data_IF_965486295650
#
_entry.id   IF_965486295650
#
_cell.length_a   1.000
_cell.length_b   1.000
_cell.length_c   1.000
_cell.angle_alpha   90.00
_cell.angle_beta   90.00
_cell.angle_gamma   90.00
#
_symmetry.space_group_name_H-M   'P 1'
#
loop_
_entity.id
_entity.type
_entity.pdbx_description
1 polymer ?
#
# COMPACT_ATOMS: atom_id res chain seq x y z
N UNK A 1 64.63 -24.87 11.15
CA UNK A 1 63.00 -23.69 11.23
C UNK A 1 62.21 -23.95 11.12
N UNK A 2 61.18 -24.05 11.62
CA UNK A 2 59.94 -24.46 11.40
C UNK A 2 58.46 -23.32 11.21
N UNK A 3 58.43 -23.22 10.21
CA UNK A 3 57.91 -22.09 9.93
C UNK A 3 56.06 -22.12 10.02
N UNK A 4 55.78 -21.89 10.99
CA UNK A 4 54.39 -22.28 11.60
C UNK A 4 53.29 -21.24 10.60
N UNK A 5 52.58 -21.59 10.18
CA UNK A 5 51.51 -20.91 9.30
C UNK A 5 50.46 -20.61 9.82
N UNK A 6 50.42 -19.43 10.41
CA UNK A 6 48.72 -19.34 11.26
C UNK A 6 47.88 -18.60 9.73
N UNK A 7 46.72 -20.22 9.59
CA UNK A 7 45.58 -19.99 8.43
C UNK A 7 44.50 -18.96 9.29
N UNK A 8 44.60 -17.42 9.12
CA UNK A 8 43.64 -16.90 9.38
C UNK A 8 42.33 -17.29 8.92
N UNK A 9 41.48 -18.39 9.76
CA UNK A 9 40.12 -18.42 9.57
C UNK A 9 38.92 -17.25 9.30
N UNK A 10 38.62 -16.24 8.06
CA UNK A 10 38.15 -15.50 7.98
C UNK A 10 36.16 -15.69 7.86
N UNK A 11 35.96 -15.89 9.21
CA UNK A 11 34.83 -15.89 9.56
C UNK A 11 33.63 -15.11 9.12
N UNK A 12 33.32 -15.27 7.50
CA UNK A 12 31.95 -14.71 6.92
C UNK A 12 31.01 -14.91 7.78
N UNK A 13 30.36 -14.28 8.98
CA UNK A 13 29.12 -14.05 9.69
C UNK A 13 28.38 -13.80 8.57
N UNK A 14 26.73 -14.60 7.88
CA UNK A 14 25.86 -14.05 7.22
C UNK A 14 25.68 -12.82 7.78
N UNK A 15 25.56 -12.15 6.90
CA UNK A 15 24.66 -10.60 7.10
C UNK A 15 23.45 -11.13 7.07
N UNK A 16 22.35 -10.50 7.90
CA UNK A 16 21.17 -11.27 8.28
C UNK A 16 20.69 -10.49 6.75
N UNK A 17 19.78 -11.03 6.02
CA UNK A 17 19.43 -10.70 4.77
C UNK A 17 18.06 -9.84 5.52
N UNK A 18 18.03 -8.26 5.36
CA UNK A 18 17.21 -7.33 5.90
C UNK A 18 16.10 -7.30 6.13
N UNK A 19 15.33 -7.80 7.02
CA UNK A 19 13.74 -8.07 7.03
C UNK A 19 13.23 -7.11 6.12
N UNK A 20 12.56 -6.79 5.19
CA UNK A 20 11.89 -5.57 4.36
C UNK A 20 10.61 -5.96 4.26
N UNK A 21 9.43 -5.35 4.40
CA UNK A 21 8.31 -5.35 3.78
C UNK A 21 8.05 -4.31 2.51
N UNK A 22 7.82 -4.83 1.31
CA UNK A 22 7.48 -3.78 0.32
C UNK A 22 6.00 -3.54 0.58
N UNK A 23 5.36 -2.06 0.50
CA UNK A 23 4.64 -1.81 0.02
C UNK A 23 4.32 -1.14 -1.10
N UNK A 24 3.52 -1.68 -2.31
CA UNK A 24 3.23 -1.15 -3.40
C UNK A 24 1.65 -0.85 -3.97
N UNK A 25 1.76 0.68 -4.36
CA UNK A 25 0.46 1.29 -4.74
C UNK A 25 0.08 1.06 -6.08
N UNK A 26 -1.60 -0.01 -6.20
CA UNK A 26 -1.86 -0.16 -7.55
C UNK A 26 -3.28 0.59 -7.63
N UNK A 27 -3.68 0.75 -8.84
CA UNK A 27 -4.65 1.44 -9.53
C UNK A 27 -5.20 0.15 -10.68
N UNK A 28 -6.64 0.10 -10.31
CA UNK A 28 -7.50 -0.48 -11.54
C UNK A 28 -8.46 0.05 -12.23
N UNK A 29 -7.71 0.05 -13.33
CA UNK A 29 -9.20 1.26 -14.58
C UNK A 29 -10.41 0.18 -14.20
N UNK A 30 -11.38 1.02 -15.32
CA UNK A 30 -12.59 0.95 -15.51
C UNK A 30 -12.70 -0.59 -16.56
N UNK A 31 -13.12 -1.61 -15.87
CA UNK A 31 -13.43 -2.73 -16.94
C UNK A 31 -15.03 -3.18 -16.47
N UNK A 32 -15.18 -4.24 -15.73
CA UNK A 32 -16.46 -4.90 -15.34
C UNK A 32 -16.43 -4.27 -14.24
N UNK A 33 -15.87 -3.44 -13.78
CA UNK A 33 -16.12 -2.84 -12.17
C UNK A 33 -15.56 -1.03 -12.25
N UNK A 34 -16.01 -0.76 -11.02
CA UNK A 34 -15.52 0.97 -10.71
C UNK A 34 -14.02 1.02 -10.92
N UNK A 35 -13.25 1.96 -10.90
CA UNK A 35 -11.92 2.26 -11.15
C UNK A 35 -11.94 2.28 -9.15
N UNK A 36 -10.73 1.53 -9.55
CA UNK A 36 -10.04 1.85 -7.60
C UNK A 36 -8.48 1.71 -7.32
N UNK A 37 -8.12 2.16 -6.36
CA UNK A 37 -7.16 1.89 -6.12
C UNK A 37 -7.21 1.52 -4.55
N UNK A 38 -5.73 0.90 -4.29
CA UNK A 38 -4.98 -0.36 -3.16
C UNK A 38 -3.88 -0.39 -3.18
N UNK A 39 -3.60 -0.86 -1.78
CA UNK A 39 -2.20 -1.06 -1.64
C UNK A 39 -2.06 -3.09 -1.27
N UNK A 40 -0.86 -3.06 -1.96
CA UNK A 40 -0.28 -4.76 -1.65
C UNK A 40 0.79 -4.58 -0.83
N UNK A 41 1.23 -5.35 0.62
CA UNK A 41 2.08 -5.68 1.32
C UNK A 41 2.75 -6.84 1.10
N UNK A 42 4.07 -7.19 0.81
CA UNK A 42 4.81 -8.38 0.21
C UNK A 42 5.95 -8.07 1.58
N UNK A 43 6.73 -9.40 1.82
CA UNK A 43 8.17 -9.42 2.36
C UNK A 43 8.03 -10.08 3.55
N UNK A 44 9.16 -9.86 4.30
CA UNK A 44 9.17 -10.32 5.76
C UNK A 44 9.63 -9.28 7.09
N UNK A 45 9.13 -9.18 8.19
CA UNK A 45 9.29 -8.57 9.29
C UNK A 45 10.67 -9.07 9.88
N UNK A 46 11.55 -8.28 10.68
CA UNK A 46 12.00 -8.17 11.60
C UNK A 46 12.27 -9.58 12.13
N UNK A 47 11.12 -10.16 12.62
CA UNK A 47 11.22 -11.67 13.38
C UNK A 47 10.32 -12.26 12.35
N UNK A 48 10.71 -12.51 11.06
CA UNK A 48 10.60 -13.57 10.36
C UNK A 48 9.15 -13.65 9.69
N UNK A 49 8.15 -12.85 10.31
CA UNK A 49 6.62 -13.29 9.98
C UNK A 49 6.66 -12.88 8.15
N UNK A 50 5.92 -13.94 7.47
CA UNK A 50 5.95 -13.45 5.98
C UNK A 50 4.77 -12.96 5.65
N UNK A 51 4.45 -11.45 5.42
CA UNK A 51 3.96 -10.75 4.79
C UNK A 51 3.36 -11.20 3.57
N UNK A 52 1.92 -11.47 2.95
CA UNK A 52 1.78 -11.23 1.78
C UNK A 52 0.34 -10.69 1.44
N UNK A 53 -0.14 -9.63 1.32
CA UNK A 53 -2.10 -9.68 1.77
C UNK A 53 -1.84 -8.00 1.21
N UNK A 54 -3.24 -7.39 0.89
CA UNK A 54 -3.64 -6.00 0.53
C UNK A 54 -5.00 -5.80 0.85
N UNK A 55 -4.64 -4.46 0.65
CA UNK A 55 -6.48 -3.83 1.19
C UNK A 55 -6.44 -2.57 0.58
N UNK A 56 -7.83 -2.56 0.34
CA UNK A 56 -8.85 -1.36 -0.57
C UNK A 56 -9.89 -1.01 0.17
N UNK A 57 -9.82 0.39 0.40
CA UNK A 57 -11.24 0.68 0.84
C UNK A 57 -12.70 1.25 0.11
N UNK A 58 -13.39 0.42 0.36
CA UNK A 58 -14.55 0.23 -0.70
C UNK A 58 -15.99 -0.02 -0.24
N UNK A 59 -16.80 0.56 -0.73
CA UNK A 59 -18.41 0.79 -0.84
C UNK A 59 -19.05 -0.83 -0.02
N UNK A 60 -19.29 -0.99 0.99
CA UNK A 60 -20.48 -2.54 1.18
C UNK A 60 -21.16 -3.02 0.48
N UNK A 61 -21.78 -2.08 -0.48
CA UNK A 61 -22.86 -2.48 -1.79
C UNK A 61 -22.87 -1.18 -2.49
N UNK A 62 -22.59 -2.03 -4.38
CA UNK A 62 -22.33 -0.85 -5.32
C UNK A 62 -23.80 -0.61 -5.37
N UNK A 63 -24.34 0.02 -5.24
CA UNK A 63 -25.81 0.35 -4.92
C UNK A 63 -25.74 1.91 -5.77
N UNK A 64 -27.39 2.82 -6.72
CA UNK A 64 -26.98 4.19 -7.24
C UNK A 64 -27.10 4.88 -6.14
N UNK A 65 -27.01 4.63 -5.00
CA UNK A 65 -27.12 5.16 -3.15
C UNK A 65 -25.69 5.60 -3.35
N UNK A 66 -24.90 4.98 -3.77
CA UNK A 66 -23.10 5.59 -3.87
C UNK A 66 -23.27 7.15 -4.38
N UNK A 67 -24.19 7.01 -5.49
CA UNK A 67 -24.04 8.54 -6.40
C UNK A 67 -24.98 9.57 -5.37
N UNK A 68 -25.74 9.11 -4.49
CA UNK A 68 -26.78 10.27 -4.12
C UNK A 68 -25.94 10.69 -2.25
N UNK A 69 -24.86 9.82 -1.85
CA UNK A 69 -24.49 10.24 -0.42
C UNK A 69 -23.53 9.17 -0.11
N UNK A 70 -23.22 9.04 1.25
CA UNK A 70 -22.50 7.87 2.16
C UNK A 70 -23.36 6.86 1.90
N UNK A 71 -22.32 5.83 2.18
CA UNK A 71 -23.20 4.33 2.54
C UNK A 71 -22.28 3.57 3.09
N UNK A 72 -22.22 2.62 3.65
CA UNK A 72 -21.34 1.60 4.61
C UNK A 72 -19.87 1.63 4.00
N UNK A 73 -19.18 1.79 4.40
CA UNK A 73 -17.70 0.84 3.87
C UNK A 73 -17.04 -0.13 4.65
N UNK A 74 -15.92 -0.71 3.82
CA UNK A 74 -15.44 -1.73 4.62
C UNK A 74 -13.48 -1.90 3.42
N UNK A 75 -12.79 -2.18 4.46
CA UNK A 75 -11.86 -2.60 4.13
C UNK A 75 -11.57 -3.93 3.43
N UNK A 76 -11.08 -4.25 2.10
CA UNK A 76 -11.38 -5.23 1.52
C UNK A 76 -10.41 -5.79 0.78
N UNK A 77 -10.13 -7.21 0.71
CA UNK A 77 -8.98 -8.01 0.11
C UNK A 77 -9.28 -8.44 -0.77
N UNK A 78 -8.34 -8.07 -1.94
CA UNK A 78 -8.92 -8.22 -3.48
C UNK A 78 -8.01 -10.02 -3.90
N UNK A 79 -8.82 -10.72 -4.54
CA UNK A 79 -8.19 -11.69 -5.30
C UNK A 79 -6.84 -11.76 -5.85
N UNK A 80 -6.01 -12.85 -6.14
CA UNK A 80 -4.78 -12.58 -6.83
C UNK A 80 -5.19 -12.48 -7.84
N UNK A 81 -5.73 -12.73 -8.43
CA UNK A 81 -6.37 -12.40 -10.01
C UNK A 81 -6.42 -11.09 -10.06
N UNK A 82 -7.51 -10.13 -9.62
CA UNK A 82 -7.47 -8.51 -9.59
C UNK A 82 -6.32 -8.08 -9.19
N UNK A 83 -5.26 -8.48 -8.24
CA UNK A 83 -4.12 -7.68 -8.17
C UNK A 83 -3.16 -8.25 -9.44
N UNK A 84 -3.37 -9.39 -10.15
CA UNK A 84 -2.52 -9.40 -11.44
C UNK A 84 -2.72 -8.66 -12.62
N UNK A 85 -3.74 -8.11 -12.56
CA UNK A 85 -4.89 -7.40 -13.91
C UNK A 85 -4.51 -6.35 -13.58
N UNK A 86 -3.84 -5.62 -12.59
CA UNK A 86 -3.97 -4.24 -11.97
C UNK A 86 -2.61 -3.60 -12.40
N UNK A 87 -2.30 -1.88 -12.55
CA UNK A 87 -1.38 -1.32 -12.65
C UNK A 87 -0.88 -1.14 -11.27
N UNK A 88 0.25 -1.55 -10.83
CA UNK A 88 1.41 -1.23 -10.54
C UNK A 88 1.82 0.52 -10.26
N UNK A 89 1.91 1.60 -9.42
CA UNK A 89 2.26 2.65 -9.90
C UNK A 89 3.48 2.73 -9.22
N UNK A 90 3.78 2.61 -8.25
CA UNK A 90 5.47 2.40 -7.05
C UNK A 90 5.05 1.31 -6.16
N UNK A 91 6.51 1.50 -5.40
CA UNK A 91 6.66 0.59 -4.64
C UNK A 91 7.62 1.36 -3.72
N UNK A 92 7.76 1.44 -2.21
CA UNK A 92 8.16 2.09 -1.07
C UNK A 92 8.62 0.51 -0.22
N UNK A 93 9.90 0.70 0.09
CA UNK A 93 10.41 -0.19 1.55
C UNK A 93 9.92 0.25 3.02
N UNK A 94 9.29 -0.92 3.46
CA UNK A 94 9.00 -0.31 4.80
C UNK A 94 10.16 -0.93 6.05
N UNK A 95 10.18 -0.35 6.61
CA UNK A 95 10.96 -0.59 8.08
C UNK A 95 9.59 -1.40 8.93
N UNK A 96 9.75 -2.52 10.19
CA UNK A 96 8.79 -2.42 10.88
C UNK A 96 7.31 -1.88 11.44
N UNK A 97 8.48 -0.88 12.23
CA UNK A 97 7.43 0.74 12.65
C UNK A 97 6.90 0.87 11.65
N UNK A 98 7.36 1.60 10.66
CA UNK A 98 6.35 1.65 9.13
C UNK A 98 5.45 0.69 8.89
N UNK A 99 5.60 -0.33 8.49
CA UNK A 99 4.60 -1.36 8.39
C UNK A 99 3.37 -1.32 9.84
N UNK A 100 4.11 -1.73 10.97
CA UNK A 100 3.21 -1.88 11.60
C UNK A 100 1.97 -0.79 12.19
N UNK A 101 2.50 0.91 11.86
CA UNK A 101 2.02 2.00 11.58
C UNK A 101 0.67 1.97 10.10
N UNK A 102 1.34 1.36 9.25
CA UNK A 102 0.45 0.94 7.52
C UNK A 102 -0.68 -0.04 8.50
N UNK A 103 -0.45 -1.17 9.22
CA UNK A 103 -1.27 -2.12 9.76
C UNK A 103 -2.72 -1.20 10.78
N UNK A 104 -1.71 -0.38 11.78
CA UNK A 104 -3.32 0.37 12.28
C UNK A 104 -3.62 1.17 11.74
N UNK A 105 -3.17 1.82 10.68
CA UNK A 105 -4.41 2.61 9.76
C UNK A 105 -5.36 1.74 8.97
N UNK A 106 -5.07 0.38 8.39
CA UNK A 106 -6.06 -0.38 8.06
C UNK A 106 -6.38 -0.72 8.86
N UNK A 107 -6.40 -1.17 10.24
CA UNK A 107 -7.92 -1.53 10.88
C UNK A 107 -8.52 -0.50 11.79
N UNK A 108 -7.68 0.84 11.69
CA UNK A 108 -8.42 2.49 12.00
C UNK A 108 -9.99 2.60 10.57
N UNK A 109 -9.58 1.99 9.14
CA UNK A 109 -10.17 1.97 8.50
C UNK A 109 -11.50 1.12 8.35
N UNK A 110 -10.89 -0.02 8.92
CA UNK A 110 -12.03 -1.50 9.18
C UNK A 110 -12.91 -1.31 9.92
N UNK A 111 -12.35 -0.61 11.09
CA UNK A 111 -13.65 -0.20 12.32
C UNK A 111 -14.47 1.12 12.32
N UNK A 112 -14.35 1.80 11.14
CA UNK A 112 -15.04 3.07 10.71
C UNK A 112 -16.50 2.63 11.10
N UNK A 113 -17.59 3.27 11.60
CA UNK A 113 -18.82 3.16 11.72
C UNK A 113 -19.42 3.56 10.94
N UNK A 114 -20.93 3.26 11.07
CA UNK A 114 -22.22 3.79 9.53
C UNK A 114 -21.78 3.99 8.26
N UNK A 115 -21.86 4.52 8.11
CA UNK A 115 -22.30 5.38 6.41
C UNK A 115 -20.89 5.89 6.20
N UNK A 116 -19.72 4.98 5.80
CA UNK A 116 -18.49 5.36 6.39
C UNK A 116 -18.04 5.70 4.85
N UNK A 117 -18.40 5.25 4.10
CA UNK A 117 -17.99 5.47 2.48
C UNK A 117 -18.67 6.60 1.85
N UNK A 118 -18.02 7.42 1.16
CA UNK A 118 -18.47 8.55 0.07
C UNK A 118 -17.38 8.98 -1.07
N UNK A 119 -17.66 8.84 -2.01
CA UNK A 119 -16.97 9.21 -3.07
C UNK A 119 -16.62 10.79 -3.24
N UNK A 120 -16.55 11.44 -2.94
CA UNK A 120 -16.28 13.22 -2.56
C UNK A 120 -15.39 13.41 -1.79
N UNK A 121 -15.62 12.34 -0.22
CA UNK A 121 -14.75 12.58 1.23
C UNK A 121 -14.39 11.72 1.97
N UNK A 122 -14.59 10.46 1.10
CA UNK A 122 -14.10 9.33 2.10
C UNK A 122 -13.78 8.60 1.07
N UNK A 123 -13.22 7.65 0.42
CA UNK A 123 -13.57 6.61 -1.05
C UNK A 123 -11.84 6.29 -0.60
N UNK A 124 -11.37 5.32 -1.74
CA UNK A 124 -10.52 4.31 -2.10
C UNK A 124 -8.89 5.16 -1.79
N UNK A 125 -9.31 6.53 -2.56
CA UNK A 125 -7.91 7.62 -2.73
C UNK A 125 -7.81 8.14 -1.36
N UNK A 126 -8.83 8.44 -1.10
CA UNK A 126 -8.67 9.07 0.50
C UNK A 126 -7.66 7.87 1.62
N UNK A 127 -8.12 6.80 1.67
CA UNK A 127 -6.85 5.26 2.10
C UNK A 127 -5.67 5.23 1.64
N UNK A 128 -5.47 5.21 0.49
CA UNK A 128 -4.35 4.89 -0.08
C UNK A 128 -3.51 6.59 0.24
N UNK A 129 -3.87 7.57 -0.03
CA UNK A 129 -3.60 8.74 0.48
C UNK A 129 -2.97 8.77 1.84
N UNK A 130 -3.42 8.62 2.58
CA UNK A 130 -3.35 8.84 4.12
C UNK A 130 -2.51 7.54 3.86
N UNK A 131 -2.11 6.48 3.75
CA UNK A 131 -1.42 5.54 3.65
C UNK A 131 0.12 5.85 3.24
N UNK A 132 -0.02 6.36 2.12
CA UNK A 132 1.23 7.42 1.19
C UNK A 132 1.80 8.04 2.35
N UNK A 133 0.89 9.15 2.79
CA UNK A 133 1.33 10.38 3.87
C UNK A 133 2.49 9.16 5.02
N UNK A 134 1.11 8.21 5.64
CA UNK A 134 2.51 7.57 7.00
C UNK A 134 3.72 6.78 6.21
N UNK A 135 4.02 6.55 4.94
CA UNK A 135 5.03 6.33 4.85
C UNK A 135 6.16 7.19 3.95
N UNK A 136 5.65 9.06 4.37
CA UNK A 136 6.70 9.76 3.99
C UNK A 136 6.43 10.45 2.70
N UNK A 137 5.27 9.95 2.09
CA UNK A 137 5.18 10.72 0.60
C UNK A 137 4.11 11.94 1.02
N UNK A 138 4.74 12.17 0.18
CA UNK A 138 3.84 14.09 0.08
C UNK A 138 2.65 14.05 -0.88
N UNK A 139 1.55 14.09 -0.48
CA UNK A 139 -0.06 13.92 -0.79
C UNK A 139 -0.38 15.20 -0.67
N UNK A 140 -0.61 15.69 -2.42
CA UNK A 140 -1.82 16.77 -2.36
C UNK A 140 -3.27 15.79 -2.48
N UNK A 141 -4.80 16.20 -2.00
CA UNK A 141 -6.22 15.96 -2.74
C UNK A 141 -6.61 16.66 -3.10
N UNK A 142 -6.02 16.57 -4.52
CA UNK A 142 -6.88 16.99 -5.86
C UNK A 142 -8.21 16.88 -5.77
N UNK A 143 -9.28 18.34 -5.63
CA UNK A 143 -10.56 17.83 -5.62
C UNK A 143 -10.92 16.79 -7.20
N UNK A 144 -10.45 17.52 -8.25
CA UNK A 144 -10.71 16.76 -9.80
C UNK A 144 -9.77 15.06 -9.93
N UNK A 145 -8.67 14.99 -9.21
CA UNK A 145 -8.45 13.43 -9.00
C UNK A 145 -9.10 12.54 -7.86
N UNK A 146 -10.42 13.05 -6.96
CA UNK A 146 -10.62 12.47 -6.30
C UNK A 146 -11.22 10.98 -6.55
N UNK A 147 -11.76 11.44 -8.06
CA UNK A 147 -12.40 10.01 -8.34
C UNK A 147 -11.70 9.26 -9.82
N UNK A 148 -10.31 9.39 -9.78
CA UNK A 148 -9.10 9.09 -10.93
C UNK A 148 -8.31 8.68 -9.86
N UNK A 149 -8.18 7.55 -9.57
CA UNK A 149 -7.08 6.37 -8.64
C UNK A 149 -6.08 6.78 -9.36
N UNK A 150 -5.72 6.03 -11.17
CA UNK A 150 -4.52 5.89 -11.77
C UNK A 150 -3.94 7.64 -11.52
N UNK A 151 -4.73 8.28 -11.75
CA UNK A 151 -4.16 10.05 -12.03
C UNK A 151 -3.76 10.19 -10.92
N UNK A 152 -4.50 9.95 -9.58
CA UNK A 152 -4.16 10.47 -8.38
C UNK A 152 -2.96 9.94 -7.61
N UNK A 153 -2.79 8.75 -8.08
CA UNK A 153 -1.14 7.71 -7.80
C UNK A 153 -0.30 8.26 -8.57
N UNK A 154 -0.48 8.57 -9.98
CA UNK A 154 0.52 9.43 -10.58
C UNK A 154 0.93 10.93 -10.37
N UNK A 155 -0.21 11.76 -9.38
CA UNK A 155 0.40 12.72 -8.86
C UNK A 155 1.05 12.69 -7.93
N UNK A 156 1.14 11.60 -7.16
CA UNK A 156 2.02 11.61 -5.79
C UNK A 156 3.11 11.02 -6.40
N UNK A 157 3.58 10.10 -7.80
CA UNK A 157 5.02 10.16 -8.30
C UNK A 157 5.63 11.64 -8.86
N UNK A 158 4.15 12.67 -9.51
CA UNK A 158 4.65 13.57 -9.90
C UNK A 158 5.43 14.62 -8.35
N UNK A 159 5.08 14.50 -7.64
CA UNK A 159 5.05 15.58 -6.44
C UNK A 159 6.04 14.63 -5.51
N UNK A 160 6.93 13.46 -6.09
CA UNK A 160 7.48 12.73 -5.10
C UNK A 160 8.20 12.25 -6.53
N UNK A 161 9.48 12.97 -7.04
CA UNK A 161 10.31 12.21 -7.99
C UNK A 161 10.99 11.12 -7.58
N UNK A 162 11.47 10.69 -6.24
CA UNK A 162 12.32 9.77 -5.77
C UNK A 162 11.35 8.55 -6.29
N UNK A 163 9.91 8.47 -6.16
CA UNK A 163 9.25 7.42 -6.61
C UNK A 163 9.40 6.65 -8.61
N UNK A 164 10.20 7.69 -9.18
CA UNK A 164 9.99 7.13 -10.64
C UNK A 164 10.94 5.85 -9.89
N UNK A 165 10.40 4.58 -11.36
CA UNK A 165 11.07 3.38 -10.99
C UNK A 165 11.08 2.53 -9.91
N UNK A 166 10.63 2.84 -8.69
CA UNK A 166 10.33 2.26 -7.77
C UNK A 166 8.99 1.15 -7.97
#
# INVERSE_FOLDING_TARGET
MRILGMILALLLMPVPAAAQVVISFYSHDLGSTFPHAFITLKGKTEDGQVVDTNFGFTAKSVTPAILMGSVGGKIETSKPSYVASSDRQFSVKLDDRQYASVMALVEKWRTLPGKSYNLNKRNCIHFVGEVAQLVGIKVVFEKDLLKKPKSFLLSLVALNPWLKGS
#
